data_IF_712265978530
#
_entry.id   IF_712265978530
#
_cell.length_a   1.000
_cell.length_b   1.000
_cell.length_c   1.000
_cell.angle_alpha   90.00
_cell.angle_beta   90.00
_cell.angle_gamma   90.00
#
_symmetry.space_group_name_H-M   'P 1'
#
loop_
_entity.id
_entity.type
_entity.pdbx_description
1 polymer ?
#
# COMPACT_ATOMS: atom_id res chain seq x y z
N UNK A 1 -10.14 54.86 -32.77
CA UNK A 1 -11.20 54.57 -31.60
C UNK A 1 -11.39 52.98 -32.05
N UNK A 2 -11.45 52.31 -31.51
CA UNK A 2 -11.41 50.91 -31.37
C UNK A 2 -12.29 50.12 -30.11
N UNK A 3 -13.36 50.20 -29.96
CA UNK A 3 -14.36 49.19 -29.30
C UNK A 3 -14.31 48.18 -29.00
N UNK A 4 -13.36 47.37 -28.19
CA UNK A 4 -13.43 45.78 -27.40
C UNK A 4 -14.88 45.63 -26.84
N UNK A 5 -15.85 44.91 -26.98
CA UNK A 5 -16.76 44.11 -26.56
C UNK A 5 -16.01 42.73 -25.75
N UNK A 6 -16.39 42.68 -24.43
CA UNK A 6 -15.78 41.37 -23.43
C UNK A 6 -17.14 40.62 -23.70
N UNK A 7 -16.96 39.59 -24.56
CA UNK A 7 -17.68 38.19 -24.22
C UNK A 7 -18.09 37.99 -22.41
N UNK A 8 -19.08 37.72 -21.89
CA UNK A 8 -19.63 37.86 -20.49
C UNK A 8 -19.51 36.31 -20.67
N UNK A 9 -18.91 35.11 -20.06
CA UNK A 9 -18.39 33.79 -20.08
C UNK A 9 -19.76 33.40 -18.74
N UNK A 10 -20.62 32.90 -19.14
CA UNK A 10 -21.54 32.10 -18.45
C UNK A 10 -20.51 30.98 -17.51
N UNK A 11 -20.44 31.14 -16.24
CA UNK A 11 -20.05 30.52 -15.32
C UNK A 11 -20.97 29.31 -15.44
N UNK A 12 -21.27 28.38 -15.73
CA UNK A 12 -21.55 27.68 -15.74
C UNK A 12 -21.11 26.42 -14.60
N UNK A 13 -21.76 26.74 -13.39
CA UNK A 13 -21.42 25.84 -12.34
C UNK A 13 -21.98 23.79 -12.37
N UNK A 14 -21.41 23.22 -12.88
CA UNK A 14 -20.97 21.92 -12.31
C UNK A 14 -22.04 21.38 -11.44
N UNK A 15 -23.46 21.77 -10.81
CA UNK A 15 -23.40 20.83 -9.65
C UNK A 15 -23.00 19.40 -9.59
N UNK A 16 -22.33 19.35 -9.53
CA UNK A 16 -21.67 17.78 -8.85
C UNK A 16 -22.43 17.26 -7.25
N UNK A 17 -23.27 16.09 -7.83
CA UNK A 17 -24.30 15.16 -7.38
C UNK A 17 -23.14 15.00 -5.77
N UNK A 18 -23.40 15.39 -4.77
CA UNK A 18 -22.75 15.07 -3.26
C UNK A 18 -22.68 12.94 -3.43
N UNK A 19 -21.67 12.75 -4.32
CA UNK A 19 -21.28 11.67 -3.66
C UNK A 19 -20.79 12.11 -2.13
N UNK A 20 -21.72 11.05 -0.74
CA UNK A 20 -20.71 11.46 0.41
C UNK A 20 -19.42 11.15 0.10
N UNK A 21 -18.35 12.09 0.68
CA UNK A 21 -17.19 11.90 0.72
C UNK A 21 -17.02 11.02 1.80
N UNK A 22 -17.06 9.77 1.74
CA UNK A 22 -16.57 9.18 3.05
C UNK A 22 -15.25 9.36 3.61
N UNK A 23 -15.60 10.16 4.70
CA UNK A 23 -14.36 10.58 5.34
C UNK A 23 -13.13 9.60 5.31
N UNK A 24 -11.92 9.55 4.60
CA UNK A 24 -10.84 8.87 4.57
C UNK A 24 -10.01 8.64 5.72
N UNK A 25 -10.36 7.19 6.62
CA UNK A 25 -9.71 7.20 7.45
C UNK A 25 -8.47 6.67 7.52
N UNK A 26 -7.32 6.86 6.75
CA UNK A 26 -5.76 6.50 6.42
C UNK A 26 -5.77 5.70 7.85
N UNK A 27 -5.52 6.02 8.97
CA UNK A 27 -4.93 5.00 9.74
C UNK A 27 -5.81 3.37 10.19
N UNK A 28 -7.54 4.36 10.53
CA UNK A 28 -7.98 2.91 10.11
C UNK A 28 -7.84 1.94 9.33
N UNK A 29 -7.90 2.20 8.36
CA UNK A 29 -7.28 1.75 6.70
C UNK A 29 -6.36 0.81 7.08
N UNK A 30 -5.08 1.29 7.73
CA UNK A 30 -3.52 0.50 8.00
C UNK A 30 -3.82 -0.22 8.87
N UNK A 31 -5.04 -0.08 9.92
CA UNK A 31 -5.32 -1.19 11.49
C UNK A 31 -5.82 -2.17 10.71
N UNK A 32 -6.77 -1.98 9.82
CA UNK A 32 -7.73 -2.55 9.23
C UNK A 32 -6.86 -4.02 8.37
N UNK A 33 -6.38 -3.46 7.79
CA UNK A 33 -5.16 -4.58 6.71
C UNK A 33 -3.83 -5.32 7.82
N UNK A 34 -3.26 -4.45 8.88
CA UNK A 34 -3.14 -5.35 9.65
C UNK A 34 -3.65 -6.59 10.76
N UNK A 35 -4.93 -6.15 10.70
CA UNK A 35 -5.66 -7.21 11.51
C UNK A 35 -6.22 -8.50 10.42
N UNK A 36 -6.23 -8.15 9.84
CA UNK A 36 -6.48 -8.94 8.04
C UNK A 36 -5.31 -10.05 8.23
N UNK A 37 -4.20 -9.56 7.92
CA UNK A 37 -3.35 -9.94 7.77
C UNK A 37 -2.78 -10.88 9.10
N UNK A 38 -2.94 -10.17 10.41
CA UNK A 38 -2.61 -11.29 11.08
C UNK A 38 -3.87 -12.73 11.56
N UNK A 39 -5.32 -12.21 11.13
CA UNK A 39 -5.98 -13.35 10.97
C UNK A 39 -5.69 -14.04 9.79
N UNK A 40 -4.94 -13.98 8.66
CA UNK A 40 -4.32 -14.80 7.29
C UNK A 40 -3.15 -15.59 7.62
N UNK A 41 -2.28 -14.88 9.00
CA UNK A 41 -0.83 -16.22 9.32
C UNK A 41 -1.58 -17.34 10.64
N UNK A 42 -3.12 -17.20 11.43
CA UNK A 42 -3.39 -18.43 11.55
C UNK A 42 -3.46 -19.25 10.72
N UNK A 43 -4.03 -18.91 9.75
CA UNK A 43 -4.67 -19.78 8.50
C UNK A 43 -3.30 -20.31 7.89
N UNK A 44 -2.83 -19.98 7.45
CA UNK A 44 -1.28 -20.50 7.03
C UNK A 44 -0.30 -21.44 7.69
N UNK A 45 -0.55 -22.85 7.40
CA UNK A 45 1.17 -23.04 7.62
C UNK A 45 2.04 -23.03 7.27
N UNK A 46 2.77 -22.67 8.05
CA UNK A 46 4.18 -21.98 7.79
C UNK A 46 5.01 -23.23 7.82
N UNK A 47 4.91 -24.13 8.14
CA UNK A 47 5.85 -25.71 7.47
C UNK A 47 5.48 -25.61 6.37
N UNK A 48 4.12 -26.03 5.64
CA UNK A 48 3.70 -26.47 4.26
C UNK A 48 4.01 -25.13 3.30
N UNK A 49 4.21 -23.75 4.00
CA UNK A 49 4.10 -23.12 2.87
C UNK A 49 4.91 -21.70 3.42
N UNK A 50 6.40 -21.65 3.71
CA UNK A 50 6.92 -20.47 4.42
C UNK A 50 7.08 -19.60 3.58
N UNK A 51 7.02 -19.94 2.13
CA UNK A 51 6.95 -18.01 1.33
C UNK A 51 5.61 -17.51 1.65
N UNK A 52 4.45 -18.15 2.01
CA UNK A 52 3.05 -17.43 2.43
C UNK A 52 3.33 -16.67 3.88
N UNK A 53 4.31 -17.45 4.56
CA UNK A 53 3.99 -16.87 5.73
C UNK A 53 5.15 -15.83 5.94
N UNK A 54 6.00 -15.92 5.02
CA UNK A 54 7.36 -14.90 4.75
C UNK A 54 6.35 -13.18 4.07
N UNK A 55 5.79 -13.39 3.33
CA UNK A 55 4.97 -12.72 2.55
C UNK A 55 4.15 -12.11 3.41
N UNK A 56 2.99 -12.85 4.28
CA UNK A 56 2.33 -12.18 5.04
C UNK A 56 2.84 -11.62 6.39
N UNK A 57 4.17 -11.91 7.11
CA UNK A 57 5.02 -11.03 7.57
C UNK A 57 5.36 -9.70 7.13
N UNK A 58 5.82 -9.60 6.34
CA UNK A 58 6.39 -8.67 5.44
C UNK A 58 5.06 -7.34 5.81
N UNK A 59 4.18 -8.32 4.63
CA UNK A 59 3.05 -7.72 4.39
C UNK A 59 2.51 -7.03 6.36
N UNK A 60 2.29 -7.51 6.96
CA UNK A 60 1.87 -6.89 8.46
C UNK A 60 2.75 -5.62 8.68
N UNK A 61 4.02 -5.63 8.80
CA UNK A 61 5.14 -5.06 8.75
C UNK A 61 5.02 -3.53 8.60
N UNK A 62 4.48 -4.08 6.98
CA UNK A 62 4.32 -2.89 5.95
C UNK A 62 3.29 -2.04 6.47
N UNK A 63 2.13 -2.95 6.74
CA UNK A 63 0.68 -2.01 7.83
C UNK A 63 1.32 -1.04 8.89
N UNK A 64 1.98 -2.08 9.63
CA UNK A 64 2.10 -1.21 11.06
C UNK A 64 2.92 0.20 10.99
N UNK A 65 4.32 -0.26 10.01
CA UNK A 65 4.61 0.86 9.97
C UNK A 65 4.43 2.23 8.97
N UNK A 66 3.36 2.05 8.14
CA UNK A 66 2.35 2.75 7.79
C UNK A 66 1.42 3.99 8.76
N UNK A 67 0.79 3.07 9.25
CA UNK A 67 0.04 3.60 10.45
C UNK A 67 0.90 4.29 11.72
N UNK A 68 2.38 3.88 12.25
CA UNK A 68 3.01 4.44 12.59
C UNK A 68 3.59 5.82 11.89
N UNK A 69 3.85 5.68 10.89
CA UNK A 69 4.37 6.84 10.11
C UNK A 69 4.01 7.82 10.03
N UNK A 70 2.03 7.23 9.91
CA UNK A 70 1.28 8.73 9.62
C UNK A 70 0.63 9.19 11.14
N UNK A 71 1.53 8.59 12.21
CA UNK A 71 1.21 9.12 13.57
C UNK A 71 0.44 9.01 14.60
N UNK A 72 0.35 7.30 14.16
CA UNK A 72 0.10 6.36 14.83
C UNK A 72 1.05 6.04 16.26
N UNK A 73 0.58 6.20 17.44
CA UNK A 73 1.02 6.10 18.77
C UNK A 73 0.88 4.75 20.10
N UNK A 74 -0.24 4.48 19.99
CA UNK A 74 -0.27 2.84 20.43
C UNK A 74 -0.58 1.46 19.55
N UNK A 75 0.04 1.11 18.92
CA UNK A 75 -0.53 0.06 18.06
C UNK A 75 -1.31 -1.23 18.79
N UNK A 76 -0.47 -1.74 19.74
CA UNK A 76 -1.39 -2.63 20.64
C UNK A 76 -2.94 -2.31 21.06
N UNK A 77 -2.99 -0.86 21.83
CA UNK A 77 -4.27 -0.66 21.85
C UNK A 77 -5.37 -0.14 21.12
N UNK A 78 -4.60 0.74 20.05
CA UNK A 78 -5.79 0.50 18.56
C UNK A 78 -5.82 -0.46 17.93
N UNK A 79 -5.04 -1.44 17.54
CA UNK A 79 -5.31 -2.67 16.78
C UNK A 79 -6.55 -3.13 17.88
N UNK A 80 -6.63 -3.15 19.02
CA UNK A 80 -7.78 -3.93 20.17
C UNK A 80 -8.88 -3.56 20.10
N UNK A 81 -9.20 -1.91 20.35
CA UNK A 81 -9.96 -1.23 19.87
C UNK A 81 -10.78 -1.67 18.37
N UNK A 82 -10.20 -1.07 17.69
CA UNK A 82 -10.46 -0.96 15.89
C UNK A 82 -10.81 -2.99 15.81
N UNK A 83 -10.10 -3.76 16.38
CA UNK A 83 -11.01 -5.36 16.29
C UNK A 83 -12.00 -5.47 16.80
N UNK A 84 -12.22 -5.00 18.31
CA UNK A 84 -13.30 -4.72 18.67
C UNK A 84 -14.40 -4.27 18.32
N UNK A 85 -14.26 -3.15 17.75
CA UNK A 85 -15.28 -2.25 16.97
C UNK A 85 -16.15 -2.75 15.60
N UNK A 86 -14.96 -4.16 15.25
CA UNK A 86 -15.54 -4.37 13.87
C UNK A 86 -16.45 -5.34 14.30
N UNK A 87 -17.86 -5.51 12.92
CA UNK A 87 -18.65 -6.52 12.78
C UNK A 87 -18.35 -7.98 11.89
N UNK A 88 -19.17 -8.67 12.09
CA UNK A 88 -18.65 -9.94 11.01
C UNK A 88 -18.33 -9.34 9.53
N UNK A 89 -19.28 -8.73 9.37
CA UNK A 89 -19.45 -8.18 7.76
C UNK A 89 -18.32 -7.58 7.82
N UNK A 90 -17.78 -6.25 8.14
CA UNK A 90 -16.51 -5.94 8.24
C UNK A 90 -15.69 -6.62 7.75
N UNK A 91 -15.37 -7.38 9.05
CA UNK A 91 -13.99 -8.60 8.98
C UNK A 91 -14.18 -9.05 7.58
N UNK A 92 -15.19 -9.55 6.94
CA UNK A 92 -15.35 -10.27 5.87
C UNK A 92 -15.26 -9.60 4.61
N UNK A 93 -15.18 -8.39 4.76
CA UNK A 93 -14.67 -7.28 3.59
C UNK A 93 -13.29 -7.13 3.82
N UNK A 94 -13.02 -7.62 5.08
CA UNK A 94 -11.22 -6.70 4.93
C UNK A 94 -10.04 -7.39 3.69
N UNK A 95 -10.32 -8.60 3.29
CA UNK A 95 -10.13 -9.41 1.93
C UNK A 95 -9.93 -8.35 1.29
N UNK A 96 -11.39 -7.95 0.65
CA UNK A 96 -11.25 -7.18 -0.62
C UNK A 96 -10.70 -5.76 -0.69
N UNK A 97 -10.70 -5.55 0.45
CA UNK A 97 -9.97 -3.76 0.99
C UNK A 97 -8.54 -4.38 0.75
N UNK A 98 -7.97 -4.70 1.38
CA UNK A 98 -6.44 -5.06 1.69
C UNK A 98 -5.54 -5.97 0.92
N UNK A 99 -6.40 -7.29 0.41
CA UNK A 99 -5.51 -7.99 -0.97
C UNK A 99 -5.13 -6.97 -1.99
N UNK A 100 -5.72 -6.08 -2.77
CA UNK A 100 -4.79 -5.46 -3.57
C UNK A 100 -3.98 -4.65 -3.15
N UNK A 101 -3.84 -4.18 -1.38
CA UNK A 101 -2.75 -3.12 -1.20
C UNK A 101 -1.77 -4.17 -1.21
N UNK A 102 -1.68 -5.48 -0.50
CA UNK A 102 -0.45 -6.07 -0.45
C UNK A 102 -0.05 -6.33 -1.73
N UNK A 103 -0.78 -6.57 -2.99
CA UNK A 103 -0.65 -6.84 -4.54
C UNK A 103 0.49 -5.79 -4.83
N UNK A 104 -0.41 -4.29 -4.66
CA UNK A 104 0.37 -2.83 -5.15
C UNK A 104 1.55 -3.17 -4.03
N UNK A 105 1.88 -3.41 -3.04
CA UNK A 105 3.19 -3.44 -2.16
C UNK A 105 4.21 -4.28 -2.75
N UNK A 106 3.43 -5.72 -3.28
CA UNK A 106 4.21 -6.68 -3.78
C UNK A 106 4.98 -5.99 -5.37
N UNK A 107 4.18 -5.72 -6.30
CA UNK A 107 4.42 -5.25 -7.18
C UNK A 107 5.46 -4.01 -7.02
N UNK A 108 5.30 -3.39 -6.30
CA UNK A 108 6.28 -1.84 -5.90
C UNK A 108 7.55 -2.29 -5.10
N UNK A 109 7.70 -3.21 -5.09
CA UNK A 109 9.20 -4.03 -4.03
C UNK A 109 10.03 -4.89 -4.84
N UNK A 110 9.18 -5.44 -6.33
CA UNK A 110 9.69 -6.06 -7.71
C UNK A 110 10.38 -4.98 -8.56
N UNK A 111 9.49 -3.91 -8.57
CA UNK A 111 10.01 -2.87 -9.40
C UNK A 111 11.05 -2.55 -8.93
N UNK A 112 11.15 -2.16 -7.65
CA UNK A 112 12.17 -1.42 -6.73
C UNK A 112 13.39 -2.38 -6.77
N UNK A 113 13.52 -3.35 -6.85
CA UNK A 113 14.58 -4.90 -6.74
C UNK A 113 15.06 -4.65 -8.52
N UNK A 114 14.39 -4.37 -9.71
CA UNK A 114 14.85 -4.71 -10.94
C UNK A 114 15.00 -3.11 -11.34
N UNK A 115 15.44 -1.91 -10.53
CA UNK A 115 15.70 -0.85 -10.41
C UNK A 115 17.13 -1.04 -10.09
N UNK A 116 17.23 -1.20 -9.04
CA UNK A 116 18.67 -1.11 -8.18
C UNK A 116 19.69 -2.47 -9.10
N UNK A 117 18.89 -3.20 -9.78
CA UNK A 117 19.94 -4.66 -10.43
C UNK A 117 20.24 -3.28 -11.38
N UNK A 118 19.87 -3.02 -12.46
CA UNK A 118 19.78 -2.22 -13.51
C UNK A 118 21.09 -0.75 -13.27
N UNK A 119 20.79 -0.12 -11.68
CA UNK A 119 21.72 0.78 -11.32
C UNK A 119 23.30 0.03 -11.20
N UNK A 120 22.95 -0.90 -10.32
CA UNK A 120 24.56 -1.74 -10.22
C UNK A 120 25.30 -2.71 -11.83
N UNK A 121 24.51 -2.57 -12.66
CA UNK A 121 24.81 -3.29 -14.09
C UNK A 121 25.22 -2.13 -14.70
N UNK A 122 24.74 -1.06 -14.47
CA UNK A 122 25.20 0.52 -15.46
C UNK A 122 26.67 1.08 -14.61
N UNK A 123 26.64 1.03 -12.86
CA UNK A 123 28.20 1.05 -12.55
C UNK A 123 29.30 -0.01 -13.07
N UNK A 124 28.91 -0.97 -13.08
CA UNK A 124 29.57 -2.26 -13.27
C UNK A 124 30.73 -1.74 -14.45
N UNK A 125 29.56 -1.78 -15.50
CA UNK A 125 29.90 -1.16 -17.38
C UNK A 125 30.24 0.05 -17.07
N UNK A 126 30.29 1.07 -16.29
CA UNK A 126 31.14 2.60 -16.33
C UNK A 126 32.86 2.57 -15.65
N UNK A 127 32.61 1.23 -14.55
CA UNK A 127 34.13 1.18 -13.72
C UNK A 127 35.23 0.65 -14.66
N UNK A 128 34.39 -0.20 -15.87
CA UNK A 128 35.65 -1.06 -16.46
C UNK A 128 36.00 -1.99 -16.46
N UNK A 129 35.84 -2.20 -14.84
CA UNK A 129 35.53 -3.92 -13.99
C UNK A 129 35.07 -5.13 -15.12
N UNK A 130 35.60 -5.03 -16.14
CA UNK A 130 34.76 -5.97 -16.96
C UNK A 130 34.72 -7.72 -16.36
N UNK A 131 33.49 -8.07 -15.96
CA UNK A 131 33.02 -9.22 -15.40
C UNK A 131 33.88 -10.43 -16.05
N UNK A 132 34.69 -10.64 -15.95
CA UNK A 132 35.32 -11.91 -15.65
C UNK A 132 34.60 -13.25 -15.03
N UNK A 133 33.86 -13.18 -15.89
CA UNK A 133 32.74 -14.87 -15.41
C UNK A 133 33.66 -15.96 -14.97
N UNK A 134 33.08 -16.46 -13.70
CA UNK A 134 33.64 -17.27 -13.09
C UNK A 134 34.01 -18.18 -14.36
N UNK A 135 34.95 -18.61 -14.95
CA UNK A 135 35.48 -20.24 -15.49
C UNK A 135 34.97 -20.94 -14.86
N UNK A 136 33.67 -22.51 -15.55
CA UNK A 136 33.16 -23.89 -15.07
C UNK A 136 34.44 -24.74 -14.57
#
# INVERSE_FOLDING_TARGET
MKKYLIPAAMMATLAVPGLAQVEADPLGDELDCAIFIAIAMDSVDSEADPDAAVGLAAGLTYFIGRYEGQGGSNLEEDLFERFQGMTLEQLSGLETKCAPQLENMGQGLEAAGRAFIALGDEEAAESGEGSEAPAE
#
